data_IF_988396069142
#
_entry.id   IF_988396069142
#
_cell.length_a   1.000
_cell.length_b   1.000
_cell.length_c   1.000
_cell.angle_alpha   90.00
_cell.angle_beta   90.00
_cell.angle_gamma   90.00
#
_symmetry.space_group_name_H-M   'P 1'
#
loop_
_entity.id
_entity.type
_entity.pdbx_description
1 polymer ?
2 non-polymer ?
3 water ?
#
# COMPACT_ATOMS: atom_id res chain seq x y z
N UNK A 18 3.06 15.42 7.78
CA UNK A 18 2.71 14.01 7.99
C UNK A 18 3.59 13.39 9.07
N UNK A 19 3.03 12.43 9.82
CA UNK A 19 3.76 11.80 10.93
C UNK A 19 4.85 10.85 10.47
N UNK A 20 5.81 10.58 11.35
CA UNK A 20 6.81 9.55 11.09
C UNK A 20 6.47 8.27 11.86
N UNK A 21 6.26 7.18 11.13
CA UNK A 21 5.92 5.90 11.74
C UNK A 21 6.99 4.84 11.52
N UNK A 22 7.24 4.04 12.55
CA UNK A 22 8.25 3.00 12.48
C UNK A 22 7.83 1.79 13.30
N UNK A 23 8.33 0.61 12.92
CA UNK A 23 8.08 -0.60 13.70
C UNK A 23 9.32 -0.95 14.49
N UNK A 24 9.14 -1.31 15.76
CA UNK A 24 10.28 -1.59 16.62
C UNK A 24 10.06 -2.85 17.46
N UNK A 25 11.08 -3.72 17.55
CA UNK A 25 12.46 -3.57 17.06
C UNK A 25 12.62 -3.74 15.56
N UNK A 26 11.65 -4.36 14.90
CA UNK A 26 11.78 -4.61 13.47
C UNK A 26 10.44 -4.79 12.78
N UNK A 27 10.37 -4.33 11.53
CA UNK A 27 9.18 -4.52 10.71
C UNK A 27 9.10 -5.98 10.26
N UNK A 28 10.27 -6.60 10.12
CA UNK A 28 10.36 -8.03 9.88
C UNK A 28 10.33 -8.77 11.20
N UNK A 29 9.15 -9.24 11.57
CA UNK A 29 8.93 -9.83 12.89
C UNK A 29 8.45 -11.28 12.79
N UNK A 30 9.12 -12.19 13.52
CA UNK A 30 8.77 -13.62 13.52
C UNK A 30 7.36 -13.85 14.08
N UNK A 31 6.67 -14.85 13.55
CA UNK A 31 5.36 -15.21 14.08
C UNK A 31 5.52 -15.62 15.54
N UNK A 32 4.56 -15.24 16.37
CA UNK A 32 4.65 -15.51 17.79
C UNK A 32 5.54 -14.49 18.50
N UNK A 33 6.21 -13.66 17.71
CA UNK A 33 7.06 -12.61 18.24
C UNK A 33 6.24 -11.38 18.56
N UNK A 34 6.90 -10.24 18.68
CA UNK A 34 6.22 -9.01 19.04
C UNK A 34 6.71 -7.84 18.20
N UNK A 35 5.85 -6.83 18.07
CA UNK A 35 6.24 -5.62 17.34
C UNK A 35 5.52 -4.41 17.92
N UNK A 36 6.18 -3.27 17.86
CA UNK A 36 5.60 -2.03 18.38
C UNK A 36 5.45 -1.00 17.28
N UNK A 37 4.22 -0.64 17.00
CA UNK A 37 3.92 0.43 16.06
C UNK A 37 4.11 1.77 16.76
N UNK A 38 5.11 2.51 16.31
CA UNK A 38 5.43 3.81 16.89
C UNK A 38 5.19 4.92 15.88
N UNK A 39 4.84 6.10 16.38
CA UNK A 39 4.60 7.24 15.52
C UNK A 39 4.89 8.54 16.25
N UNK A 40 5.42 9.52 15.53
CA UNK A 40 5.67 10.84 16.12
C UNK A 40 5.26 11.93 15.13
N UNK A 41 4.56 12.94 15.64
CA UNK A 41 3.99 13.99 14.80
C UNK A 41 4.34 15.37 15.35
N UNK A 42 5.10 16.13 14.58
CA UNK A 42 5.62 17.42 15.03
C UNK A 42 4.63 18.57 14.87
N UNK A 43 3.85 18.54 13.80
CA UNK A 43 2.96 19.65 13.48
C UNK A 43 1.74 19.70 14.40
N UNK A 44 1.35 18.56 14.95
CA UNK A 44 0.19 18.49 15.81
C UNK A 44 0.38 17.64 17.04
N UNK A 45 -0.60 16.79 17.32
CA UNK A 45 -0.57 15.95 18.50
C UNK A 45 -0.40 14.47 18.18
N UNK A 46 0.36 13.79 19.04
CA UNK A 46 0.72 12.40 18.86
C UNK A 46 -0.41 11.42 19.16
N UNK A 47 -1.60 11.75 18.68
CA UNK A 47 -2.74 10.85 18.76
C UNK A 47 -2.97 10.27 17.37
N UNK A 48 -2.67 9.00 17.19
CA UNK A 48 -2.63 8.43 15.84
C UNK A 48 -3.74 7.43 15.55
N UNK A 49 -4.35 7.56 14.39
CA UNK A 49 -5.35 6.58 13.96
C UNK A 49 -4.71 5.59 12.98
N UNK A 50 -4.93 4.31 13.24
CA UNK A 50 -4.31 3.24 12.45
C UNK A 50 -5.27 2.70 11.40
N UNK A 51 -4.75 2.46 10.19
CA UNK A 51 -5.55 1.76 9.18
C UNK A 51 -4.70 0.97 8.19
N UNK A 52 -5.19 -0.23 7.86
CA UNK A 52 -4.51 -1.16 6.97
C UNK A 52 -4.99 -0.96 5.54
N UNK A 53 -4.07 -0.96 4.58
CA UNK A 53 -4.43 -0.65 3.20
C UNK A 53 -4.60 -1.89 2.32
N UNK A 54 -4.09 -3.04 2.75
CA UNK A 54 -4.16 -4.24 1.91
C UNK A 54 -5.16 -5.28 2.43
N UNK A 55 -6.08 -4.85 3.30
CA UNK A 55 -7.10 -5.73 3.83
C UNK A 55 -7.66 -5.24 5.15
N UNK A 56 -8.80 -5.80 5.53
CA UNK A 56 -9.43 -5.50 6.83
C UNK A 56 -8.54 -5.99 7.97
N UNK A 57 -8.31 -5.12 8.96
CA UNK A 57 -7.38 -5.40 10.06
C UNK A 57 -7.92 -6.36 11.12
N UNK A 58 -6.99 -6.95 11.87
CA UNK A 58 -7.30 -7.77 13.02
C UNK A 58 -8.09 -6.93 14.02
N UNK A 59 -9.01 -7.57 14.79
CA UNK A 59 -9.93 -6.86 15.69
C UNK A 59 -9.28 -5.83 16.62
N UNK A 60 -8.15 -6.16 17.23
CA UNK A 60 -7.49 -5.22 18.13
C UNK A 60 -6.74 -4.14 17.36
N UNK A 61 -6.88 -4.15 16.03
CA UNK A 61 -6.35 -3.08 15.19
C UNK A 61 -7.48 -2.39 14.44
N UNK A 62 -8.69 -2.94 14.57
CA UNK A 62 -9.88 -2.34 13.96
C UNK A 62 -10.32 -1.15 14.80
N UNK A 63 -10.56 -0.02 14.14
CA UNK A 63 -10.89 1.23 14.83
C UNK A 63 -9.88 1.56 15.93
N UNK A 64 -8.60 1.51 15.57
CA UNK A 64 -7.53 1.67 16.54
C UNK A 64 -6.92 3.07 16.51
N UNK A 65 -7.16 3.83 17.57
CA UNK A 65 -6.48 5.08 17.82
C UNK A 65 -5.59 4.91 19.04
N UNK A 66 -4.31 5.23 18.90
CA UNK A 66 -3.38 5.06 20.00
C UNK A 66 -2.58 6.31 20.34
N UNK A 67 -1.95 6.27 21.51
CA UNK A 67 -1.17 7.37 22.04
C UNK A 67 0.32 7.01 21.96
N UNK A 68 1.06 7.77 21.16
CA UNK A 68 2.49 7.54 20.96
C UNK A 68 2.78 6.19 20.29
N UNK A 69 2.76 5.12 21.08
CA UNK A 69 3.11 3.79 20.56
C UNK A 69 2.06 2.73 20.92
N UNK A 70 2.18 1.56 20.29
CA UNK A 70 1.19 0.50 20.45
C UNK A 70 1.83 -0.88 20.28
N UNK A 71 1.64 -1.75 21.27
CA UNK A 71 2.32 -3.04 21.27
C UNK A 71 1.44 -4.19 20.79
N UNK A 72 2.00 -4.97 19.87
CA UNK A 72 1.37 -6.18 19.34
C UNK A 72 2.15 -7.41 19.75
N UNK A 73 1.51 -8.30 20.52
CA UNK A 73 2.13 -9.53 20.98
C UNK A 73 1.07 -10.51 21.47
N UNK A 74 1.10 -11.75 20.96
CA UNK A 74 2.05 -12.24 19.96
C UNK A 74 1.63 -11.90 18.53
N UNK A 75 2.60 -11.86 17.63
CA UNK A 75 2.34 -11.51 16.23
C UNK A 75 1.86 -12.73 15.43
N UNK A 76 0.72 -12.58 14.78
CA UNK A 76 0.14 -13.63 13.95
C UNK A 76 0.21 -13.22 12.48
N UNK A 77 0.09 -14.21 11.56
CA UNK A 77 0.07 -13.92 10.11
C UNK A 77 -0.97 -12.87 9.70
N UNK A 78 -2.03 -12.71 10.50
CA UNK A 78 -3.08 -11.76 10.18
C UNK A 78 -2.65 -10.31 10.38
N UNK A 79 -1.48 -10.12 10.97
CA UNK A 79 -0.94 -8.78 11.21
C UNK A 79 -0.11 -8.28 10.04
N UNK A 80 0.28 -9.20 9.16
CA UNK A 80 1.10 -8.85 8.00
C UNK A 80 0.36 -7.94 7.04
N UNK A 81 1.03 -6.89 6.57
CA UNK A 81 0.44 -5.99 5.60
C UNK A 81 0.96 -4.57 5.64
N UNK A 82 0.29 -3.68 4.92
CA UNK A 82 0.70 -2.28 4.87
C UNK A 82 -0.25 -1.41 5.70
N UNK A 83 0.33 -0.52 6.50
CA UNK A 83 -0.44 0.34 7.39
C UNK A 83 -0.10 1.80 7.20
N UNK A 84 -1.03 2.67 7.58
CA UNK A 84 -0.80 4.11 7.57
C UNK A 84 -1.30 4.72 8.87
N UNK A 85 -0.85 5.92 9.19
CA UNK A 85 -1.30 6.61 10.39
C UNK A 85 -1.49 8.11 10.16
N UNK A 86 -2.56 8.66 10.71
CA UNK A 86 -2.76 10.11 10.71
C UNK A 86 -2.65 10.63 12.15
N UNK A 87 -1.84 11.67 12.33
CA UNK A 87 -1.69 12.29 13.63
C UNK A 87 -2.81 13.28 13.87
N UNK A 88 -3.07 13.60 15.14
CA UNK A 88 -4.21 14.46 15.45
C UNK A 88 -3.89 15.92 15.16
N UNK A 89 -4.64 16.50 14.24
CA UNK A 89 -4.44 17.90 13.84
C UNK A 89 -5.76 18.66 13.98
N UNK A 90 -6.14 18.99 15.22
CA UNK A 90 -7.46 19.51 15.60
C UNK A 90 -7.90 20.74 14.81
N UNK A 91 -6.99 21.68 14.56
CA UNK A 91 -7.35 22.92 13.88
C UNK A 91 -6.96 22.89 12.41
N UNK A 92 -7.63 21.99 11.68
CA UNK A 92 -7.48 21.86 10.25
C UNK A 92 -8.81 21.33 9.73
N UNK A 93 -9.08 21.47 8.41
CA UNK A 93 -10.35 21.02 7.85
C UNK A 93 -10.69 19.55 8.15
N UNK A 94 -9.70 18.67 8.04
CA UNK A 94 -9.93 17.25 8.24
C UNK A 94 -9.79 16.83 9.71
N UNK A 95 -9.29 17.74 10.54
CA UNK A 95 -8.95 17.46 11.94
C UNK A 95 -7.92 16.34 12.08
N UNK A 96 -7.28 15.97 10.97
CA UNK A 96 -6.26 14.93 10.98
C UNK A 96 -5.19 15.22 9.94
N UNK A 97 -4.01 14.64 10.12
CA UNK A 97 -2.89 14.91 9.24
C UNK A 97 -2.96 14.10 7.95
N UNK A 98 -1.96 14.27 7.10
CA UNK A 98 -1.82 13.48 5.89
C UNK A 98 -1.33 12.08 6.27
N UNK A 99 -1.58 11.08 5.40
CA UNK A 99 -1.10 9.72 5.66
C UNK A 99 0.41 9.67 5.91
N UNK A 100 0.82 8.93 6.93
CA UNK A 100 2.23 8.85 7.28
C UNK A 100 3.02 8.07 6.24
N UNK A 101 4.31 7.89 6.51
CA UNK A 101 5.15 7.02 5.71
C UNK A 101 4.65 5.59 5.86
N UNK A 102 4.83 4.75 4.82
CA UNK A 102 4.36 3.36 4.85
C UNK A 102 4.82 2.59 6.08
N UNK A 103 3.87 2.00 6.80
CA UNK A 103 4.15 1.22 8.00
C UNK A 103 3.92 -0.25 7.73
N UNK A 104 4.98 -0.94 7.27
CA UNK A 104 4.84 -2.30 6.81
C UNK A 104 5.17 -3.34 7.88
N UNK A 105 4.34 -4.38 7.96
CA UNK A 105 4.60 -5.50 8.87
C UNK A 105 4.73 -6.81 8.10
N UNK A 106 5.86 -7.46 8.24
CA UNK A 106 6.09 -8.76 7.61
C UNK A 106 6.31 -9.85 8.64
N UNK A 107 5.58 -10.96 8.49
CA UNK A 107 5.62 -12.06 9.45
C UNK A 107 6.36 -13.26 8.87
N UNK A 108 7.37 -13.74 9.59
CA UNK A 108 8.22 -14.83 9.12
C UNK A 108 8.05 -16.11 9.93
N UNK A 109 8.59 -17.20 9.39
CA UNK A 109 8.58 -18.48 10.07
C UNK A 109 7.40 -19.34 9.65
N UNK A 110 6.77 -18.98 8.54
CA UNK A 110 5.54 -19.65 8.09
C UNK A 110 5.83 -20.86 7.21
N UNK A 111 6.88 -20.78 6.41
CA UNK A 111 7.26 -21.86 5.51
C UNK A 111 8.70 -22.25 5.75
N UNK A 112 9.13 -23.39 5.19
CA UNK A 112 10.50 -23.84 5.38
C UNK A 112 11.46 -22.89 4.69
N UNK A 113 12.60 -22.64 5.33
CA UNK A 113 13.55 -21.66 4.83
C UNK A 113 14.20 -22.08 3.52
N UNK A 114 14.38 -21.11 2.61
CA UNK A 114 15.15 -21.37 1.39
C UNK A 114 16.64 -21.42 1.70
N UNK A 115 17.43 -21.88 0.74
CA UNK A 115 18.87 -21.90 0.88
C UNK A 115 19.49 -20.73 0.12
N UNK A 116 20.46 -20.08 0.74
CA UNK A 116 21.11 -18.91 0.16
C UNK A 116 22.55 -19.22 -0.24
N UNK A 117 22.89 -18.98 -1.50
CA UNK A 117 24.25 -19.21 -1.98
C UNK A 117 24.85 -17.94 -2.57
N UNK A 118 26.17 -17.89 -2.65
CA UNK A 118 26.86 -16.71 -3.17
C UNK A 118 27.66 -17.01 -4.42
N UNK A 119 27.88 -15.98 -5.22
CA UNK A 119 28.66 -16.10 -6.45
C UNK A 119 29.58 -14.89 -6.57
N UNK A 120 30.90 -15.12 -6.65
CA UNK A 120 31.57 -16.41 -6.74
C UNK A 120 31.68 -17.17 -5.41
N UNK A 121 31.56 -16.46 -4.29
CA UNK A 121 31.67 -17.10 -2.99
C UNK A 121 31.58 -16.15 -1.82
N UNK A 122 31.76 -16.69 -0.60
CA UNK A 122 31.67 -15.94 0.65
C UNK A 122 32.75 -14.86 0.76
N UNK A 123 33.95 -15.14 0.29
CA UNK A 123 35.04 -14.17 0.29
C UNK A 123 35.31 -13.65 -1.11
N UNK A 124 35.33 -12.33 -1.26
CA UNK A 124 35.49 -11.72 -2.56
C UNK A 124 36.46 -10.53 -2.51
N UNK A 125 37.00 -10.16 -3.67
CA UNK A 125 37.89 -9.02 -3.77
C UNK A 125 37.09 -7.73 -3.83
N UNK A 126 37.68 -6.63 -3.36
CA UNK A 126 36.95 -5.36 -3.30
C UNK A 126 36.66 -4.82 -4.70
N UNK A 127 35.39 -4.48 -4.93
CA UNK A 127 34.97 -3.95 -6.21
C UNK A 127 34.41 -5.03 -7.13
N UNK A 128 34.49 -6.28 -6.71
CA UNK A 128 33.99 -7.39 -7.53
C UNK A 128 32.49 -7.58 -7.35
N UNK A 129 31.87 -8.22 -8.33
CA UNK A 129 30.43 -8.46 -8.30
C UNK A 129 30.05 -9.70 -7.50
N UNK A 130 29.09 -9.53 -6.60
CA UNK A 130 28.57 -10.66 -5.84
C UNK A 130 27.10 -10.86 -6.17
N UNK A 131 26.74 -12.09 -6.54
CA UNK A 131 25.34 -12.41 -6.84
C UNK A 131 24.83 -13.49 -5.89
N UNK A 132 23.75 -13.18 -5.20
CA UNK A 132 23.20 -14.09 -4.21
C UNK A 132 21.97 -14.82 -4.72
N UNK A 133 22.04 -16.14 -4.74
CA UNK A 133 20.92 -16.94 -5.22
C UNK A 133 20.12 -17.55 -4.06
N UNK A 134 18.83 -17.22 -4.03
CA UNK A 134 17.89 -17.85 -3.11
C UNK A 134 17.22 -19.01 -3.83
N UNK A 135 17.28 -20.20 -3.25
CA UNK A 135 16.76 -21.40 -3.91
C UNK A 135 15.97 -22.29 -2.96
N UNK A 136 14.81 -22.77 -3.40
CA UNK A 136 14.02 -23.67 -2.56
C UNK A 136 13.27 -24.71 -3.38
N UNK A 137 12.86 -25.80 -2.73
CA UNK A 137 12.01 -26.78 -3.38
C UNK A 137 10.57 -26.28 -3.36
N UNK A 138 10.31 -25.32 -2.47
CA UNK A 138 8.99 -24.73 -2.37
C UNK A 138 8.71 -23.84 -3.57
N UNK A 139 7.44 -23.71 -3.93
CA UNK A 139 7.05 -22.94 -5.11
C UNK A 139 6.77 -21.49 -4.78
N UNK A 140 7.71 -20.81 -4.13
CA UNK A 140 7.56 -19.40 -3.79
C UNK A 140 7.37 -18.55 -5.05
N UNK A 141 6.71 -17.42 -4.89
CA UNK A 141 6.54 -16.48 -6.00
C UNK A 141 7.54 -15.35 -5.91
N UNK A 142 7.82 -14.90 -4.69
CA UNK A 142 8.72 -13.78 -4.47
C UNK A 142 9.73 -14.06 -3.36
N UNK A 143 11.01 -13.91 -3.69
CA UNK A 143 12.08 -13.98 -2.72
C UNK A 143 12.46 -12.57 -2.25
N UNK A 144 12.81 -12.46 -0.97
CA UNK A 144 13.16 -11.21 -0.34
C UNK A 144 14.53 -11.28 0.32
N UNK A 145 15.48 -10.47 -0.16
CA UNK A 145 16.83 -10.47 0.39
C UNK A 145 17.06 -9.31 1.35
N UNK A 146 17.32 -9.64 2.62
CA UNK A 146 17.59 -8.62 3.64
C UNK A 146 19.04 -8.70 4.11
N UNK A 147 19.53 -7.57 4.64
CA UNK A 147 20.91 -7.47 5.09
C UNK A 147 20.97 -7.02 6.55
N UNK A 148 21.97 -7.53 7.29
CA UNK A 148 22.14 -7.18 8.69
C UNK A 148 22.63 -5.75 8.87
N UNK A 149 21.77 -4.92 9.48
CA UNK A 149 22.13 -3.53 9.74
C UNK A 149 21.35 -2.56 8.87
N UNK A 150 21.03 -3.00 7.65
CA UNK A 150 20.29 -2.18 6.71
C UNK A 150 18.83 -2.62 6.66
N UNK A 151 17.94 -1.77 7.15
CA UNK A 151 16.52 -2.08 7.17
C UNK A 151 15.87 -1.86 5.81
N UNK A 152 16.50 -2.41 4.78
CA UNK A 152 16.01 -2.26 3.41
C UNK A 152 16.03 -3.60 2.69
N UNK A 153 14.86 -4.14 2.42
CA UNK A 153 14.76 -5.44 1.77
C UNK A 153 14.71 -5.33 0.25
N UNK A 154 15.22 -6.34 -0.44
CA UNK A 154 15.18 -6.40 -1.88
C UNK A 154 14.16 -7.45 -2.33
N UNK A 155 13.38 -7.13 -3.36
CA UNK A 155 12.35 -8.04 -3.85
C UNK A 155 12.67 -8.58 -5.23
N UNK A 156 12.42 -9.88 -5.44
CA UNK A 156 12.60 -10.47 -6.78
C UNK A 156 11.64 -11.63 -6.99
N UNK A 157 11.16 -11.82 -8.23
CA UNK A 157 10.28 -12.95 -8.50
C UNK A 157 11.05 -14.26 -8.67
N UNK A 158 10.44 -15.38 -8.30
CA UNK A 158 11.09 -16.67 -8.39
C UNK A 158 11.01 -17.24 -9.80
N UNK A 159 11.91 -18.19 -10.10
CA UNK A 159 12.03 -18.77 -11.44
C UNK A 159 12.28 -20.27 -11.36
N UNK A 160 11.52 -21.06 -12.14
CA UNK A 160 11.69 -22.53 -12.16
C UNK A 160 12.97 -23.00 -12.84
N UNK A 161 13.56 -24.04 -12.28
CA UNK A 161 14.78 -24.65 -12.80
C UNK A 161 15.11 -25.94 -12.06
N UNK A 162 15.47 -26.99 -12.79
CA UNK A 162 15.85 -28.27 -12.19
C UNK A 162 17.01 -28.06 -11.22
N UNK A 163 17.08 -28.85 -10.13
CA UNK A 163 16.21 -29.98 -9.84
C UNK A 163 14.86 -29.63 -9.20
N UNK A 164 13.87 -29.33 -10.02
CA UNK A 164 12.53 -29.01 -9.55
C UNK A 164 12.48 -27.91 -8.51
N UNK A 165 13.35 -26.92 -8.66
CA UNK A 165 13.51 -25.86 -7.67
C UNK A 165 13.14 -24.47 -8.20
N UNK A 166 12.79 -23.59 -7.27
CA UNK A 166 12.51 -22.19 -7.59
C UNK A 166 13.64 -21.31 -7.06
N UNK A 167 14.05 -20.34 -7.87
CA UNK A 167 15.28 -19.62 -7.60
C UNK A 167 15.21 -18.14 -8.01
N UNK A 168 15.95 -17.31 -7.28
CA UNK A 168 16.07 -15.89 -7.63
C UNK A 168 17.48 -15.38 -7.38
N UNK A 169 18.02 -14.66 -8.35
CA UNK A 169 19.39 -14.15 -8.29
C UNK A 169 19.42 -12.65 -8.08
N UNK A 170 19.96 -12.24 -6.92
CA UNK A 170 20.12 -10.84 -6.59
C UNK A 170 21.54 -10.37 -6.89
N UNK A 171 21.71 -9.59 -7.97
CA UNK A 171 23.01 -8.99 -8.27
C UNK A 171 23.20 -7.68 -7.52
N UNK A 172 24.18 -7.64 -6.61
CA UNK A 172 24.37 -6.49 -5.74
C UNK A 172 25.38 -5.50 -6.31
N UNK A 173 25.97 -5.84 -7.45
CA UNK A 173 26.98 -5.00 -8.05
C UNK A 173 28.30 -5.12 -7.30
N UNK A 174 29.15 -4.09 -7.39
CA UNK A 174 30.47 -4.08 -6.75
C UNK A 174 30.39 -4.25 -5.23
N UNK A 175 31.24 -5.13 -4.69
CA UNK A 175 31.26 -5.38 -3.25
C UNK A 175 32.24 -4.44 -2.57
N UNK A 176 31.70 -3.54 -1.74
CA UNK A 176 32.51 -2.52 -1.10
C UNK A 176 32.95 -2.93 0.30
N UNK A 177 32.03 -3.51 1.06
CA UNK A 177 32.31 -3.88 2.44
C UNK A 177 31.63 -5.19 2.83
N UNK A 178 32.12 -5.81 3.90
CA UNK A 178 31.61 -7.09 4.36
C UNK A 178 30.20 -7.00 4.92
N UNK A 179 29.32 -7.86 4.42
CA UNK A 179 27.91 -7.79 4.81
C UNK A 179 27.25 -9.17 4.85
N UNK A 180 26.46 -9.41 5.91
CA UNK A 180 25.77 -10.68 6.06
C UNK A 180 24.33 -10.59 5.56
N UNK A 181 23.91 -11.58 4.78
CA UNK A 181 22.59 -11.57 4.17
C UNK A 181 21.71 -12.75 4.59
N UNK A 182 20.39 -12.55 4.47
CA UNK A 182 19.41 -13.62 4.63
C UNK A 182 18.31 -13.44 3.59
N UNK A 183 17.59 -14.50 3.28
CA UNK A 183 16.48 -14.36 2.32
C UNK A 183 15.24 -15.16 2.74
N UNK A 184 14.07 -14.66 2.33
CA UNK A 184 12.79 -15.26 2.69
C UNK A 184 11.98 -15.58 1.45
N UNK A 185 11.16 -16.61 1.54
CA UNK A 185 10.26 -16.96 0.45
C UNK A 185 8.84 -16.58 0.77
N UNK A 186 8.12 -16.09 -0.24
CA UNK A 186 6.71 -15.73 -0.06
C UNK A 186 5.90 -16.08 -1.30
N UNK A 187 4.66 -16.49 -1.08
CA UNK A 187 3.80 -16.91 -2.17
C UNK A 187 2.98 -15.75 -2.73
N UNK A 188 2.41 -15.97 -3.91
CA UNK A 188 1.90 -14.90 -4.76
C UNK A 188 0.79 -14.02 -4.18
N UNK A 189 -0.12 -14.63 -3.44
CA UNK A 189 -1.26 -13.90 -2.92
C UNK A 189 -1.02 -13.18 -1.60
N UNK A 190 0.11 -13.46 -0.97
CA UNK A 190 0.41 -12.88 0.34
C UNK A 190 1.87 -12.48 0.47
N UNK A 191 2.25 -11.33 -0.14
CA UNK A 191 3.65 -10.88 -0.20
C UNK A 191 4.22 -10.45 1.14
N UNK A 192 3.38 -10.34 2.17
CA UNK A 192 3.86 -9.91 3.48
C UNK A 192 3.95 -11.06 4.48
N UNK A 193 3.61 -12.26 4.02
CA UNK A 193 3.73 -13.46 4.85
C UNK A 193 4.93 -14.29 4.37
N UNK A 194 6.00 -14.26 5.16
CA UNK A 194 7.27 -14.83 4.73
C UNK A 194 7.58 -16.18 5.36
N UNK A 195 8.55 -16.88 4.75
CA UNK A 195 9.00 -18.16 5.28
C UNK A 195 9.97 -17.95 6.42
N UNK A 196 10.52 -19.05 6.93
CA UNK A 196 11.58 -18.97 7.93
C UNK A 196 12.83 -18.43 7.25
N UNK A 197 13.67 -17.74 8.02
CA UNK A 197 14.88 -17.14 7.47
C UNK A 197 15.89 -18.19 7.04
N UNK A 198 16.52 -17.96 5.89
CA UNK A 198 17.61 -18.81 5.44
C UNK A 198 18.79 -18.68 6.40
N UNK A 199 19.68 -19.67 6.37
CA UNK A 199 20.91 -19.57 7.14
C UNK A 199 21.68 -18.34 6.68
N UNK A 200 22.21 -17.57 7.65
CA UNK A 200 22.90 -16.31 7.32
C UNK A 200 24.15 -16.55 6.46
N UNK A 201 24.32 -15.72 5.43
CA UNK A 201 25.48 -15.83 4.56
C UNK A 201 26.32 -14.55 4.65
N UNK A 202 27.43 -14.61 5.39
CA UNK A 202 28.34 -13.47 5.52
C UNK A 202 29.28 -13.35 4.33
N UNK A 203 29.19 -12.22 3.64
CA UNK A 203 30.09 -11.96 2.52
C UNK A 203 31.28 -11.12 2.99
N UNK A 204 32.47 -11.65 2.80
CA UNK A 204 33.69 -10.97 3.20
C UNK A 204 34.34 -10.28 2.00
N UNK A 205 34.88 -9.09 2.23
CA UNK A 205 35.50 -8.32 1.16
C UNK A 205 36.95 -7.96 1.47
N UNK A 206 37.86 -8.58 0.72
CA UNK A 206 39.29 -8.32 0.91
C UNK A 206 39.75 -7.14 0.05
N UNK B 18 -21.65 25.79 1.74
CA UNK B 18 -21.69 24.34 1.66
C UNK B 18 -20.82 23.70 2.75
N UNK B 19 -21.20 22.49 3.19
CA UNK B 19 -20.43 21.79 4.23
C UNK B 19 -19.12 21.22 3.69
N UNK B 20 -18.15 20.98 4.57
CA UNK B 20 -16.93 20.29 4.20
C UNK B 20 -17.01 18.84 4.64
N UNK B 21 -16.92 17.93 3.68
CA UNK B 21 -17.07 16.51 3.96
C UNK B 21 -15.81 15.73 3.56
N UNK B 22 -15.26 14.99 4.51
CA UNK B 22 -14.09 14.16 4.26
C UNK B 22 -14.36 12.71 4.64
N UNK B 23 -13.50 11.81 4.15
CA UNK B 23 -13.60 10.40 4.48
C UNK B 23 -12.57 10.04 5.53
N UNK B 24 -12.98 9.30 6.54
CA UNK B 24 -12.08 8.93 7.62
C UNK B 24 -12.15 7.43 7.90
N UNK B 25 -10.98 6.76 7.96
CA UNK B 25 -9.65 7.35 7.87
C UNK B 25 -9.10 7.45 6.44
N UNK B 26 -9.75 6.78 5.49
CA UNK B 26 -9.26 6.79 4.11
C UNK B 26 -10.38 6.65 3.10
N UNK B 27 -10.31 7.46 2.05
CA UNK B 27 -11.28 7.39 0.95
C UNK B 27 -11.05 6.12 0.15
N UNK B 28 -9.81 5.65 0.15
CA UNK B 28 -9.45 4.40 -0.49
C UNK B 28 -9.51 3.27 0.54
N UNK B 29 -10.54 2.45 0.44
CA UNK B 29 -10.79 1.42 1.45
C UNK B 29 -10.90 0.03 0.82
N UNK B 30 -10.18 -0.95 1.39
CA UNK B 30 -10.22 -2.33 0.89
C UNK B 30 -11.61 -2.97 1.04
N UNK B 31 -11.87 -3.99 0.24
CA UNK B 31 -13.15 -4.68 0.28
C UNK B 31 -13.36 -5.33 1.65
N UNK B 32 -14.53 -5.08 2.24
CA UNK B 32 -14.82 -5.61 3.56
C UNK B 32 -14.38 -4.67 4.66
N UNK B 33 -13.78 -3.55 4.27
CA UNK B 33 -13.28 -2.56 5.21
C UNK B 33 -14.41 -1.65 5.68
N UNK B 34 -14.04 -0.49 6.21
CA UNK B 34 -15.02 0.46 6.70
C UNK B 34 -14.59 1.88 6.40
N UNK B 35 -15.56 2.77 6.24
CA UNK B 35 -15.24 4.18 6.07
C UNK B 35 -16.32 5.04 6.71
N UNK B 36 -15.90 6.19 7.26
CA UNK B 36 -16.82 7.10 7.89
C UNK B 36 -16.85 8.44 7.17
N UNK B 37 -18.02 8.76 6.62
CA UNK B 37 -18.23 10.05 5.98
C UNK B 37 -18.50 11.12 7.03
N UNK B 38 -17.50 11.97 7.24
CA UNK B 38 -17.58 13.00 8.27
C UNK B 38 -17.78 14.38 7.65
N UNK B 39 -18.78 15.12 8.14
CA UNK B 39 -19.11 16.42 7.57
C UNK B 39 -19.15 17.52 8.63
N UNK B 40 -18.77 18.72 8.22
CA UNK B 40 -18.78 19.88 9.11
C UNK B 40 -19.47 21.05 8.42
N UNK B 41 -20.24 21.82 9.18
CA UNK B 41 -21.05 22.89 8.60
C UNK B 41 -21.23 24.04 9.60
N UNK B 42 -20.53 25.15 9.36
CA UNK B 42 -20.50 26.28 10.30
C UNK B 42 -21.74 27.17 10.21
N UNK B 43 -22.29 27.28 9.00
CA UNK B 43 -23.45 28.15 8.78
C UNK B 43 -24.65 27.62 9.56
N UNK B 44 -25.10 26.43 9.20
CA UNK B 44 -26.25 25.81 9.84
C UNK B 44 -25.85 24.78 10.87
N UNK B 45 -26.61 23.69 10.92
CA UNK B 45 -26.37 22.66 11.93
C UNK B 45 -25.77 21.39 11.33
N UNK B 46 -25.16 20.58 12.18
CA UNK B 46 -24.47 19.37 11.75
C UNK B 46 -25.42 18.18 11.55
N UNK B 47 -26.58 18.46 10.98
CA UNK B 47 -27.49 17.43 10.50
C UNK B 47 -27.42 17.41 8.97
N UNK B 48 -27.00 16.29 8.41
CA UNK B 48 -26.74 16.24 6.97
C UNK B 48 -27.61 15.22 6.26
N UNK B 49 -27.77 15.39 4.95
CA UNK B 49 -28.46 14.39 4.15
C UNK B 49 -27.56 13.89 3.02
N UNK B 50 -27.38 12.58 2.96
CA UNK B 50 -26.44 11.97 2.02
C UNK B 50 -26.99 11.92 0.60
N UNK B 51 -26.09 11.97 -0.37
CA UNK B 51 -26.46 11.81 -1.77
C UNK B 51 -25.36 11.09 -2.52
N UNK B 52 -25.68 9.93 -3.09
CA UNK B 52 -24.72 9.19 -3.88
C UNK B 52 -24.94 9.48 -5.37
N UNK B 53 -23.94 10.12 -5.99
CA UNK B 53 -24.05 10.55 -7.38
C UNK B 53 -23.59 9.46 -8.35
N UNK B 54 -22.38 8.95 -8.15
CA UNK B 54 -21.84 7.94 -9.06
C UNK B 54 -22.10 6.52 -8.58
N UNK B 55 -21.40 5.58 -9.21
CA UNK B 55 -21.37 4.20 -8.76
C UNK B 55 -22.68 3.43 -8.80
N UNK B 56 -22.64 2.23 -8.22
CA UNK B 56 -23.81 1.36 -8.14
C UNK B 56 -24.85 1.98 -7.21
N UNK B 57 -26.13 1.99 -7.64
CA UNK B 57 -27.21 2.55 -6.83
C UNK B 57 -27.37 1.87 -5.48
N UNK B 58 -27.42 2.68 -4.43
CA UNK B 58 -27.60 2.18 -3.05
C UNK B 58 -28.84 2.82 -2.42
N UNK B 59 -29.95 2.06 -2.37
CA UNK B 59 -31.24 2.53 -1.85
C UNK B 59 -31.19 2.96 -0.39
N UNK B 60 -30.42 2.24 0.43
CA UNK B 60 -30.32 2.57 1.85
C UNK B 60 -29.46 3.80 2.08
N UNK B 61 -29.00 4.41 0.98
CA UNK B 61 -28.26 5.66 1.04
C UNK B 61 -29.04 6.79 0.37
N UNK B 62 -30.23 6.47 -0.14
CA UNK B 62 -31.08 7.46 -0.79
C UNK B 62 -31.72 8.39 0.22
N UNK B 63 -31.37 9.67 0.14
CA UNK B 63 -31.90 10.69 1.05
C UNK B 63 -31.83 10.28 2.51
N UNK B 64 -30.70 9.68 2.90
CA UNK B 64 -30.52 9.25 4.28
C UNK B 64 -29.91 10.36 5.12
N UNK B 65 -30.58 10.69 6.22
CA UNK B 65 -30.14 11.77 7.09
C UNK B 65 -29.26 11.25 8.22
N UNK B 66 -28.06 11.82 8.37
CA UNK B 66 -27.16 11.42 9.45
C UNK B 66 -26.70 12.60 10.30
N UNK B 67 -26.22 12.28 11.49
CA UNK B 67 -25.77 13.27 12.47
C UNK B 67 -24.25 13.25 12.58
N UNK B 68 -23.63 14.39 12.30
CA UNK B 68 -22.18 14.55 12.34
C UNK B 68 -21.46 13.63 11.35
N UNK B 69 -21.55 12.32 11.58
CA UNK B 69 -20.84 11.36 10.75
C UNK B 69 -21.76 10.23 10.28
N UNK B 70 -21.30 9.46 9.29
CA UNK B 70 -22.05 8.32 8.79
C UNK B 70 -21.13 7.14 8.50
N UNK B 71 -21.36 6.03 9.20
CA UNK B 71 -20.48 4.86 9.11
C UNK B 71 -20.95 3.85 8.08
N UNK B 72 -20.15 3.68 7.04
CA UNK B 72 -20.34 2.61 6.06
C UNK B 72 -19.45 1.43 6.45
N UNK B 73 -20.09 0.32 6.82
CA UNK B 73 -19.39 -0.87 7.26
C UNK B 73 -20.32 -2.07 7.29
N UNK B 74 -19.94 -3.16 6.60
CA UNK B 74 -18.71 -3.30 5.81
C UNK B 74 -18.84 -2.71 4.41
N UNK B 75 -17.71 -2.30 3.83
CA UNK B 75 -17.72 -1.67 2.53
C UNK B 75 -17.77 -2.69 1.40
N UNK B 76 -18.74 -2.51 0.51
CA UNK B 76 -18.93 -3.38 -0.63
C UNK B 76 -18.61 -2.62 -1.91
N UNK B 77 -18.41 -3.35 -3.02
CA UNK B 77 -18.19 -2.66 -4.30
C UNK B 77 -19.32 -1.69 -4.67
N UNK B 78 -20.50 -1.88 -4.09
CA UNK B 78 -21.63 -1.00 -4.37
C UNK B 78 -21.42 0.39 -3.76
N UNK B 79 -20.53 0.48 -2.78
CA UNK B 79 -20.30 1.73 -2.07
C UNK B 79 -19.28 2.63 -2.78
N UNK B 80 -18.58 2.07 -3.75
CA UNK B 80 -17.62 2.85 -4.53
C UNK B 80 -18.35 3.88 -5.39
N UNK B 81 -17.93 5.13 -5.31
CA UNK B 81 -18.54 6.18 -6.10
C UNK B 81 -18.49 7.55 -5.45
N UNK B 82 -19.22 8.51 -6.03
CA UNK B 82 -19.18 9.88 -5.55
C UNK B 82 -20.34 10.18 -4.60
N UNK B 83 -20.03 10.87 -3.51
CA UNK B 83 -21.04 11.25 -2.53
C UNK B 83 -21.07 12.77 -2.34
N UNK B 84 -22.27 13.30 -2.08
CA UNK B 84 -22.41 14.71 -1.70
C UNK B 84 -23.40 14.84 -0.54
N UNK B 85 -23.24 15.89 0.26
CA UNK B 85 -24.05 16.09 1.44
C UNK B 85 -24.55 17.53 1.56
N UNK B 86 -25.85 17.66 1.81
CA UNK B 86 -26.44 18.96 2.11
C UNK B 86 -26.60 19.10 3.62
N UNK B 87 -26.30 20.29 4.14
CA UNK B 87 -26.40 20.54 5.57
C UNK B 87 -27.72 21.18 5.95
N UNK B 88 -28.20 20.87 7.15
CA UNK B 88 -29.47 21.39 7.62
C UNK B 88 -29.35 22.88 7.94
N UNK B 89 -30.09 23.68 7.17
CA UNK B 89 -30.07 25.12 7.28
C UNK B 89 -31.52 25.60 7.37
N UNK B 90 -32.14 25.42 8.54
CA UNK B 90 -33.59 25.52 8.75
C UNK B 90 -34.20 26.87 8.38
N UNK B 91 -33.41 27.94 8.45
CA UNK B 91 -33.92 29.26 8.10
C UNK B 91 -33.36 29.73 6.77
N UNK B 92 -33.61 28.91 5.75
CA UNK B 92 -33.26 29.19 4.37
C UNK B 92 -34.47 28.78 3.54
N UNK B 93 -34.53 29.20 2.26
CA UNK B 93 -35.72 28.87 1.47
C UNK B 93 -36.01 27.37 1.34
N UNK B 94 -34.97 26.55 1.34
CA UNK B 94 -35.17 25.10 1.15
C UNK B 94 -34.92 24.33 2.44
N UNK B 95 -34.57 25.04 3.51
CA UNK B 95 -34.21 24.46 4.81
C UNK B 95 -33.03 23.48 4.72
N UNK B 96 -32.39 23.40 3.56
CA UNK B 96 -31.17 22.61 3.38
C UNK B 96 -30.23 23.37 2.47
N UNK B 97 -28.93 23.19 2.68
CA UNK B 97 -27.94 24.01 1.98
C UNK B 97 -27.53 23.44 0.64
N UNK B 98 -26.52 24.06 0.04
CA UNK B 98 -25.95 23.58 -1.21
C UNK B 98 -25.18 22.29 -0.96
N UNK B 99 -25.02 21.45 -1.99
CA UNK B 99 -24.28 20.20 -1.82
C UNK B 99 -22.82 20.44 -1.42
N UNK B 100 -22.26 19.53 -0.64
CA UNK B 100 -20.89 19.65 -0.18
C UNK B 100 -19.90 19.40 -1.33
N UNK B 101 -18.62 19.39 -1.00
CA UNK B 101 -17.60 19.01 -1.95
C UNK B 101 -17.79 17.55 -2.35
N UNK B 102 -17.55 17.23 -3.62
CA UNK B 102 -17.67 15.84 -4.08
C UNK B 102 -16.68 14.94 -3.36
N UNK B 103 -17.19 13.87 -2.74
CA UNK B 103 -16.35 12.96 -1.98
C UNK B 103 -16.33 11.58 -2.64
N UNK B 104 -15.21 11.26 -3.28
CA UNK B 104 -15.09 10.00 -4.01
C UNK B 104 -14.55 8.88 -3.14
N UNK B 105 -15.34 7.84 -2.98
CA UNK B 105 -14.94 6.65 -2.22
C UNK B 105 -14.54 5.53 -3.17
N UNK B 106 -13.35 4.97 -2.95
CA UNK B 106 -12.82 3.91 -3.80
C UNK B 106 -12.70 2.59 -3.04
N UNK B 107 -13.09 1.51 -3.71
CA UNK B 107 -13.00 0.18 -3.13
C UNK B 107 -11.96 -0.67 -3.85
N UNK B 108 -11.02 -1.21 -3.11
CA UNK B 108 -9.92 -1.97 -3.70
C UNK B 108 -9.94 -3.44 -3.31
N UNK B 109 -9.13 -4.24 -3.99
CA UNK B 109 -9.01 -5.66 -3.71
C UNK B 109 -10.20 -6.46 -4.19
N UNK B 110 -10.60 -6.22 -5.43
CA UNK B 110 -11.74 -6.91 -6.01
C UNK B 110 -11.31 -7.92 -7.07
N UNK B 111 -10.32 -7.53 -7.86
CA UNK B 111 -9.81 -8.39 -8.92
C UNK B 111 -8.32 -8.65 -8.71
N UNK B 112 -7.72 -9.48 -9.55
CA UNK B 112 -6.29 -9.76 -9.47
C UNK B 112 -5.46 -8.51 -9.62
N UNK B 113 -4.32 -8.45 -8.93
CA UNK B 113 -3.45 -7.29 -9.01
C UNK B 113 -2.70 -7.27 -10.33
N UNK B 114 -2.52 -6.07 -10.90
CA UNK B 114 -1.71 -5.93 -12.12
C UNK B 114 -0.23 -5.87 -11.77
N UNK B 115 0.62 -6.21 -12.72
CA UNK B 115 2.06 -6.11 -12.54
C UNK B 115 2.55 -4.74 -12.99
N UNK B 116 3.46 -4.16 -12.23
CA UNK B 116 4.01 -2.85 -12.54
C UNK B 116 5.50 -2.93 -12.82
N UNK B 117 5.91 -2.48 -14.00
CA UNK B 117 7.33 -2.50 -14.36
C UNK B 117 7.80 -1.12 -14.81
N UNK B 118 9.11 -0.93 -14.85
CA UNK B 118 9.68 0.39 -15.14
C UNK B 118 10.63 0.37 -16.32
N UNK B 119 10.48 1.36 -17.20
CA UNK B 119 11.41 1.58 -18.30
C UNK B 119 12.18 2.89 -18.09
N UNK B 120 13.51 2.85 -18.24
CA UNK B 120 14.30 1.67 -18.62
C UNK B 120 14.50 0.69 -17.48
N UNK B 121 14.38 1.18 -16.26
CA UNK B 121 14.56 0.35 -15.08
C UNK B 121 14.15 1.11 -13.83
N UNK B 122 14.05 0.41 -12.70
CA UNK B 122 13.64 1.04 -11.44
C UNK B 122 14.70 2.00 -10.89
N UNK B 123 15.92 1.93 -11.41
CA UNK B 123 16.99 2.81 -10.99
C UNK B 123 17.62 3.54 -12.17
N UNK B 124 17.55 4.87 -12.14
CA UNK B 124 18.06 5.69 -13.24
C UNK B 124 18.62 7.01 -12.70
N UNK B 125 19.35 7.74 -13.54
CA UNK B 125 19.98 8.99 -13.12
C UNK B 125 19.00 10.17 -13.23
N UNK B 126 19.38 11.30 -12.63
CA UNK B 126 18.54 12.49 -12.63
C UNK B 126 18.38 13.09 -14.03
N UNK B 127 17.16 13.50 -14.35
CA UNK B 127 16.89 14.12 -15.64
C UNK B 127 16.55 13.10 -16.69
N UNK B 128 16.49 11.83 -16.30
CA UNK B 128 16.15 10.76 -17.22
C UNK B 128 14.64 10.50 -17.25
N UNK B 129 14.11 10.23 -18.43
CA UNK B 129 12.70 9.92 -18.59
C UNK B 129 12.35 8.54 -18.07
N UNK B 130 11.37 8.49 -17.17
CA UNK B 130 10.92 7.20 -16.65
C UNK B 130 9.49 6.92 -17.07
N UNK B 131 9.25 5.69 -17.54
CA UNK B 131 7.92 5.28 -18.00
C UNK B 131 7.49 3.97 -17.39
N UNK B 132 6.44 4.00 -16.58
CA UNK B 132 5.93 2.82 -15.92
C UNK B 132 4.88 2.10 -16.76
N UNK B 133 4.69 0.82 -16.49
CA UNK B 133 3.72 0.02 -17.23
C UNK B 133 2.96 -0.94 -16.33
N UNK B 134 1.63 -0.86 -16.40
CA UNK B 134 0.74 -1.80 -15.74
C UNK B 134 0.27 -2.85 -16.74
N UNK B 135 0.44 -4.11 -16.38
CA UNK B 135 0.09 -5.21 -17.26
C UNK B 135 -0.78 -6.23 -16.52
N UNK B 136 -1.69 -6.88 -17.24
CA UNK B 136 -2.57 -7.86 -16.62
C UNK B 136 -3.25 -8.76 -17.65
N UNK B 137 -3.61 -9.96 -17.21
CA UNK B 137 -4.36 -10.89 -18.04
C UNK B 137 -5.85 -10.58 -17.91
N UNK B 138 -6.18 -9.74 -16.94
CA UNK B 138 -7.56 -9.32 -16.71
C UNK B 138 -7.93 -8.19 -17.67
N UNK B 139 -9.17 -8.23 -18.17
CA UNK B 139 -9.62 -7.26 -19.16
C UNK B 139 -10.00 -5.93 -18.54
N UNK B 140 -9.07 -5.33 -17.80
CA UNK B 140 -9.29 -4.01 -17.21
C UNK B 140 -9.50 -2.98 -18.33
N UNK B 141 -10.43 -2.05 -18.14
CA UNK B 141 -10.63 -0.98 -19.11
C UNK B 141 -9.76 0.22 -18.75
N UNK B 142 -9.51 0.42 -17.46
CA UNK B 142 -8.72 1.56 -17.01
C UNK B 142 -7.63 1.15 -16.02
N UNK B 143 -6.47 1.83 -16.09
CA UNK B 143 -5.41 1.64 -15.10
C UNK B 143 -5.19 2.92 -14.30
N UNK B 144 -5.11 2.77 -12.98
CA UNK B 144 -4.91 3.91 -12.09
C UNK B 144 -3.57 3.82 -11.38
N UNK B 145 -2.64 4.70 -11.76
CA UNK B 145 -1.36 4.79 -11.07
C UNK B 145 -1.44 5.71 -9.85
N UNK B 146 -0.93 5.22 -8.73
CA UNK B 146 -0.88 5.96 -7.49
C UNK B 146 0.55 6.04 -6.96
N UNK B 147 0.92 7.22 -6.46
CA UNK B 147 2.23 7.39 -5.86
C UNK B 147 2.12 7.65 -4.37
N UNK B 148 3.01 7.04 -3.60
CA UNK B 148 3.03 7.25 -2.15
C UNK B 148 3.39 8.68 -1.81
N UNK B 149 2.44 9.38 -1.18
CA UNK B 149 2.63 10.78 -0.85
C UNK B 149 1.61 11.65 -1.56
N UNK B 150 1.34 11.32 -2.82
CA UNK B 150 0.38 12.08 -3.62
C UNK B 150 -1.02 11.49 -3.49
N UNK B 151 -2.01 12.35 -3.33
CA UNK B 151 -3.40 11.91 -3.27
C UNK B 151 -4.03 11.97 -4.65
N UNK B 152 -3.31 12.61 -5.57
CA UNK B 152 -3.77 12.75 -6.94
C UNK B 152 -3.44 11.50 -7.75
N UNK B 153 -4.46 10.74 -8.10
CA UNK B 153 -4.29 9.51 -8.87
C UNK B 153 -4.32 9.77 -10.37
N UNK B 154 -3.44 9.12 -11.11
CA UNK B 154 -3.45 9.26 -12.56
C UNK B 154 -4.19 8.10 -13.21
N UNK B 155 -5.01 8.37 -14.22
CA UNK B 155 -5.73 7.27 -14.87
C UNK B 155 -5.55 7.28 -16.39
N UNK B 156 -5.25 6.10 -16.92
CA UNK B 156 -5.01 5.92 -18.35
C UNK B 156 -5.80 4.72 -18.88
N UNK B 157 -6.28 4.80 -20.13
CA UNK B 157 -7.02 3.67 -20.70
C UNK B 157 -6.13 2.46 -20.96
N UNK B 158 -6.66 1.27 -20.76
CA UNK B 158 -5.91 0.04 -20.97
C UNK B 158 -6.01 -0.41 -22.43
N UNK B 159 -4.86 -0.66 -23.04
CA UNK B 159 -4.78 -1.07 -24.44
C UNK B 159 -4.08 -2.41 -24.59
N UNK B 160 -4.71 -3.34 -25.32
CA UNK B 160 -4.20 -4.69 -25.59
C UNK B 160 -2.84 -4.69 -26.28
N UNK B 161 -2.01 -5.66 -25.93
CA UNK B 161 -0.68 -5.77 -26.52
C UNK B 161 -0.53 -7.03 -27.35
N UNK B 162 0.65 -7.24 -27.90
CA UNK B 162 0.93 -8.41 -28.73
C UNK B 162 1.28 -9.63 -27.88
N UNK B 163 0.83 -9.64 -26.63
CA UNK B 163 1.11 -10.74 -25.72
C UNK B 163 -0.17 -11.35 -25.14
N UNK B 164 -1.28 -10.67 -25.35
CA UNK B 164 -2.55 -11.10 -24.81
C UNK B 164 -2.88 -10.42 -23.50
N UNK B 165 -2.15 -9.36 -23.19
CA UNK B 165 -2.35 -8.63 -21.94
C UNK B 165 -2.90 -7.23 -22.19
N UNK B 166 -3.57 -6.68 -21.19
CA UNK B 166 -4.06 -5.30 -21.26
C UNK B 166 -3.08 -4.40 -20.54
N UNK B 167 -2.54 -3.42 -21.25
CA UNK B 167 -1.42 -2.65 -20.76
C UNK B 167 -1.60 -1.14 -20.94
N UNK B 168 -0.99 -0.37 -20.05
CA UNK B 168 -0.98 1.09 -20.15
C UNK B 168 0.39 1.61 -19.70
N UNK B 169 0.89 2.61 -20.41
CA UNK B 169 2.22 3.15 -20.11
C UNK B 169 2.16 4.59 -19.63
N UNK B 170 2.61 4.81 -18.39
CA UNK B 170 2.63 6.15 -17.81
C UNK B 170 4.00 6.81 -17.97
N UNK B 171 4.09 7.81 -18.86
CA UNK B 171 5.34 8.53 -19.05
C UNK B 171 5.49 9.68 -18.04
N UNK B 172 6.36 9.48 -17.05
CA UNK B 172 6.50 10.43 -15.96
C UNK B 172 7.45 11.58 -16.32
N UNK B 173 8.21 11.40 -17.39
CA UNK B 173 9.15 12.41 -17.83
C UNK B 173 10.47 12.33 -17.09
N UNK B 174 11.18 13.46 -17.03
CA UNK B 174 12.49 13.56 -16.36
C UNK B 174 12.38 13.40 -14.84
N UNK B 175 13.35 12.69 -14.26
CA UNK B 175 13.32 12.38 -12.83
C UNK B 175 13.78 13.57 -12.00
N UNK B 176 13.06 13.82 -10.91
CA UNK B 176 13.39 14.91 -10.01
C UNK B 176 13.81 14.36 -8.66
N UNK B 177 13.04 13.40 -8.15
CA UNK B 177 13.35 12.74 -6.89
C UNK B 177 12.77 11.33 -6.87
N UNK B 178 13.24 10.53 -5.92
CA UNK B 178 12.81 9.15 -5.80
C UNK B 178 11.35 9.05 -5.40
N UNK B 179 10.65 8.06 -5.95
CA UNK B 179 9.25 7.89 -5.67
C UNK B 179 8.90 6.40 -5.53
N UNK B 180 7.66 6.12 -5.15
CA UNK B 180 7.20 4.73 -5.05
C UNK B 180 5.80 4.60 -5.61
N UNK B 181 5.62 3.69 -6.57
CA UNK B 181 4.37 3.60 -7.30
C UNK B 181 3.65 2.27 -7.15
N UNK B 182 2.33 2.33 -7.15
CA UNK B 182 1.48 1.15 -7.23
C UNK B 182 0.41 1.43 -8.28
N UNK B 183 -0.24 0.38 -8.79
CA UNK B 183 -1.27 0.60 -9.81
C UNK B 183 -2.46 -0.34 -9.63
N UNK B 184 -3.61 0.09 -10.13
CA UNK B 184 -4.86 -0.64 -10.00
C UNK B 184 -5.51 -0.79 -11.37
N UNK B 185 -6.39 -1.77 -11.50
CA UNK B 185 -7.16 -1.96 -12.72
C UNK B 185 -8.65 -1.88 -12.45
N UNK B 186 -9.41 -1.39 -13.43
CA UNK B 186 -10.86 -1.29 -13.27
C UNK B 186 -11.59 -1.56 -14.59
N UNK B 187 -12.73 -2.21 -14.49
CA UNK B 187 -13.56 -2.52 -15.65
C UNK B 187 -14.51 -1.38 -15.96
N UNK B 188 -15.11 -1.45 -17.16
CA UNK B 188 -16.02 -0.40 -17.63
C UNK B 188 -17.24 -0.25 -16.73
N UNK B 189 -17.63 1.00 -16.46
CA UNK B 189 -18.80 1.28 -15.67
C UNK B 189 -18.56 1.21 -14.17
N UNK B 190 -17.33 0.90 -13.78
CA UNK B 190 -16.97 0.86 -12.37
C UNK B 190 -15.57 1.44 -12.13
N UNK B 191 -15.42 2.76 -12.32
CA UNK B 191 -14.11 3.42 -12.24
C UNK B 191 -13.53 3.46 -10.82
N UNK B 192 -14.39 3.32 -9.82
CA UNK B 192 -13.96 3.42 -8.43
C UNK B 192 -13.92 2.05 -7.75
N UNK B 193 -14.20 1.01 -8.51
CA UNK B 193 -14.08 -0.36 -8.03
C UNK B 193 -12.77 -0.94 -8.55
N UNK B 194 -11.74 -0.89 -7.71
CA UNK B 194 -10.38 -1.23 -8.14
C UNK B 194 -9.96 -2.65 -7.78
N UNK B 195 -8.93 -3.15 -8.44
CA UNK B 195 -8.39 -4.48 -8.16
C UNK B 195 -7.47 -4.43 -6.95
N UNK B 196 -6.71 -5.51 -6.75
CA UNK B 196 -5.65 -5.49 -5.77
C UNK B 196 -4.54 -4.59 -6.27
N UNK B 197 -3.84 -3.94 -5.33
CA UNK B 197 -2.75 -3.06 -5.69
C UNK B 197 -1.56 -3.86 -6.21
N UNK B 198 -0.78 -3.25 -7.09
CA UNK B 198 0.45 -3.86 -7.56
C UNK B 198 1.44 -3.95 -6.41
N UNK B 199 2.47 -4.78 -6.57
CA UNK B 199 3.59 -4.74 -5.65
C UNK B 199 4.25 -3.39 -5.80
N UNK B 200 4.68 -2.78 -4.68
CA UNK B 200 5.27 -1.44 -4.75
C UNK B 200 6.54 -1.40 -5.61
N UNK B 201 6.57 -0.48 -6.56
CA UNK B 201 7.75 -0.28 -7.40
C UNK B 201 8.45 1.00 -6.99
N UNK B 202 9.58 0.88 -6.28
CA UNK B 202 10.39 2.03 -5.85
C UNK B 202 11.31 2.55 -6.95
N UNK B 203 10.96 3.69 -7.54
CA UNK B 203 11.83 4.38 -8.47
C UNK B 203 12.91 5.18 -7.74
N UNK B 204 14.16 4.77 -7.93
CA UNK B 204 15.30 5.43 -7.31
C UNK B 204 15.98 6.35 -8.31
N UNK B 205 16.24 7.58 -7.89
CA UNK B 205 16.85 8.56 -8.76
C UNK B 205 18.26 8.92 -8.32
N UNK B 206 19.25 8.54 -9.12
CA UNK B 206 20.64 8.84 -8.82
C UNK B 206 21.22 9.81 -9.85
X LIG C 1 29.45 -6.02 -12.45
X LIG C 1 29.45 -6.18 -13.96
X LIG C 1 29.45 -4.81 -14.63
X LIG C 1 28.28 -3.97 -14.11
X LIG C 1 28.29 -3.94 -12.59
X LIG C 1 27.07 -3.27 -12.01
X LIG C 1 30.53 -8.28 -14.62
X LIG C 1 31.81 -8.93 -15.06
X LIG C 1 30.60 -6.96 -14.39
X LIG C 1 29.34 -4.97 -16.04
X LIG C 1 28.38 -2.64 -14.62
X LIG C 1 28.30 -5.26 -12.06
X LIG C 1 26.02 -4.20 -11.78
X LIG C 1 29.50 -8.90 -14.50
X LIG D 1 12.50 12.87 -22.51
X LIG D 1 13.88 13.17 -23.05
X LIG D 1 13.92 14.57 -23.66
X LIG D 1 12.81 14.74 -24.69
X LIG D 1 11.47 14.36 -24.08
X LIG D 1 10.34 14.38 -25.09
X LIG D 1 15.86 12.11 -22.04
X LIG D 1 16.83 12.12 -20.91
X LIG D 1 14.89 13.03 -22.01
X LIG D 1 15.19 14.80 -24.27
X LIG D 1 12.76 16.09 -25.14
X LIG D 1 11.53 13.03 -23.55
X LIG D 1 10.58 13.48 -26.16
X LIG D 1 15.93 11.28 -22.95
#
# INVERSE_FOLDING_TARGET
HHHHHHDDDDKHVGGQDKPFCSAWPSAVVPQGGHVTLRCHYRRGFNIFTLYKKDGVPVPELYNRIFWNSFLISPVTPAHAGTYRCRGFHPHSPTEWSAPSNPLVIMVTGLYEKPSLTARPGPTVRTGENVTLSCSSQSSFDIYHLSREGEAHELRLPAVPSINGTFQADFPLGPATHGETYRCFGSFHGSPYEWSDASDPLPVSVT
HHHHHHDDDDKHVGGQDKPFCSAWPSAVVPQGGHVTLRCHYRRGFNIFTLYKKDGVPVPELYNRIFWNSFLISPVTPAHAGTYRCRGFHPHSPTEWSAPSNPLVIMVTGLYEKPSLTARPGPTVRTGENVTLSCSSQSSFDIYHLSREGEAHELRLPAVPSINGTFQADFPLGPATHGETYRCFGSFHGSPYEWSDASDPLPVSVT
NAG C1 C2 C3 C4 C5 C6 C7 C8 N2 O3 O4 O5 O6 O7
NAG C1 C2 C3 C4 C5 C6 C7 C8 N2 O3 O4 O5 O6 O7
#
